data_IF_835176575119
#
_entry.id   IF_835176575119
#
_cell.length_a   1.000
_cell.length_b   1.000
_cell.length_c   1.000
_cell.angle_alpha   90.00
_cell.angle_beta   90.00
_cell.angle_gamma   90.00
#
_symmetry.space_group_name_H-M   'P 1'
#
loop_
_entity.id
_entity.type
_entity.pdbx_description
1 polymer ?
#
# COMPACT_ATOMS: atom_id res chain seq x y z
N UNK A 1 11.08 36.21 -3.96
CA UNK A 1 11.07 35.61 -2.79
C UNK A 1 10.25 34.96 -2.68
N UNK A 2 10.58 33.74 -2.29
CA UNK A 2 9.77 32.60 -1.16
C UNK A 2 10.30 32.81 0.33
N UNK A 3 9.59 33.64 0.98
CA UNK A 3 9.96 34.18 2.06
C UNK A 3 10.11 32.71 3.52
N UNK A 4 11.40 32.60 3.36
CA UNK A 4 11.97 31.46 4.51
C UNK A 4 11.71 32.31 5.74
N UNK A 5 11.50 31.77 6.64
CA UNK A 5 11.11 32.35 7.78
C UNK A 5 12.65 32.29 8.74
N UNK A 6 13.84 31.80 7.86
CA UNK A 6 15.17 31.73 7.29
C UNK A 6 15.79 30.70 6.50
N UNK A 7 16.69 30.67 5.36
CA UNK A 7 16.64 31.41 4.56
C UNK A 7 17.04 30.48 3.64
N UNK A 8 17.10 31.89 2.13
CA UNK A 8 17.44 31.07 0.31
C UNK A 8 16.37 30.97 -0.39
N UNK A 9 15.68 31.67 -1.47
CA UNK A 9 14.38 31.24 -2.33
C UNK A 9 15.04 30.55 -3.46
N UNK A 10 14.42 29.65 -4.20
CA UNK A 10 14.79 28.23 -5.05
C UNK A 10 14.90 29.31 -6.47
N UNK A 11 15.83 28.95 -7.15
CA UNK A 11 16.08 29.42 -8.42
C UNK A 11 15.61 28.40 -9.62
N UNK A 12 14.62 28.25 -10.39
CA UNK A 12 14.24 27.39 -11.15
C UNK A 12 12.67 28.13 -12.24
N UNK A 13 12.41 27.88 -12.86
CA UNK A 13 11.45 28.81 -14.02
C UNK A 13 10.29 28.22 -13.46
N UNK A 14 9.74 27.06 -13.16
CA UNK A 14 8.42 26.11 -13.07
C UNK A 14 8.34 26.37 -11.04
N UNK A 15 8.29 26.97 -10.32
CA UNK A 15 7.45 27.12 -9.26
C UNK A 15 6.66 26.19 -8.47
N UNK A 16 7.34 24.76 -8.22
CA UNK A 16 6.46 23.57 -7.99
C UNK A 16 6.37 23.76 -6.18
N UNK A 17 4.73 24.26 -6.07
CA UNK A 17 4.18 24.01 -4.88
C UNK A 17 4.35 22.70 -4.31
N UNK A 18 5.33 22.24 -3.19
CA UNK A 18 5.09 20.97 -2.45
C UNK A 18 4.54 21.06 -1.29
N UNK A 19 3.18 19.93 -0.81
CA UNK A 19 3.25 19.85 0.83
C UNK A 19 4.66 20.25 1.84
N UNK A 20 4.04 21.07 2.45
CA UNK A 20 4.72 21.11 3.87
C UNK A 20 5.82 19.42 4.43
N UNK A 21 4.96 18.69 3.99
CA UNK A 21 5.39 17.73 4.18
C UNK A 21 6.55 16.33 3.72
N UNK A 22 6.78 16.95 2.54
CA UNK A 22 8.41 16.96 1.40
C UNK A 22 9.01 17.65 1.31
N UNK A 23 10.30 17.52 1.85
CA UNK A 23 11.64 18.21 1.75
C UNK A 23 11.86 18.27 -0.41
N UNK A 24 13.08 19.18 -0.41
CA UNK A 24 13.14 19.36 -1.92
C UNK A 24 14.01 17.73 -1.84
N UNK A 25 14.53 17.32 -1.39
CA UNK A 25 15.18 15.87 -2.01
C UNK A 25 14.76 14.67 -1.71
N UNK A 26 13.18 14.67 -1.15
CA UNK A 26 12.47 13.64 -1.04
C UNK A 26 11.33 13.09 -2.15
N UNK A 27 11.16 12.35 -2.55
CA UNK A 27 10.06 12.03 -3.10
C UNK A 27 8.57 11.92 -2.31
N UNK A 28 7.89 12.96 -2.83
CA UNK A 28 6.13 13.19 -2.04
C UNK A 28 5.37 12.21 -1.98
N UNK A 29 4.63 11.35 -0.83
CA UNK A 29 3.90 10.28 -1.52
C UNK A 29 2.65 10.32 -2.16
N UNK A 30 2.39 11.38 -2.44
CA UNK A 30 1.34 11.59 -3.36
C UNK A 30 1.69 10.87 -4.98
N UNK A 31 2.99 11.57 -5.17
CA UNK A 31 3.90 11.11 -6.60
C UNK A 31 4.47 9.32 -6.19
N UNK A 32 4.06 8.77 -5.28
CA UNK A 32 4.40 7.10 -5.50
C UNK A 32 3.69 6.74 -6.47
N UNK A 33 4.60 5.90 -7.33
CA UNK A 33 4.08 4.38 -8.12
C UNK A 33 2.68 3.99 -7.26
N UNK A 34 2.19 3.73 -8.37
CA UNK A 34 1.23 2.16 -7.64
C UNK A 34 1.81 1.15 -6.76
N UNK A 35 1.11 0.59 -5.91
CA UNK A 35 1.91 0.19 -4.76
C UNK A 35 2.54 0.41 -4.24
N UNK A 36 3.07 1.68 -4.11
CA UNK A 36 3.58 2.10 -3.22
C UNK A 36 3.47 2.94 -2.44
N UNK A 37 4.17 3.67 -1.31
CA UNK A 37 3.33 5.03 -0.24
C UNK A 37 4.11 5.17 0.81
N UNK A 38 3.94 6.44 1.30
CA UNK A 38 4.98 7.42 2.20
C UNK A 38 6.06 7.84 1.61
N UNK A 39 6.60 8.88 2.68
CA UNK A 39 7.94 8.80 2.13
C UNK A 39 8.84 8.78 1.14
N UNK A 40 9.66 8.98 -0.02
CA UNK A 40 10.24 8.28 -0.84
C UNK A 40 10.18 6.76 -1.07
N UNK A 41 8.66 6.70 -1.01
CA UNK A 41 7.84 5.45 -1.48
C UNK A 41 8.39 4.86 -0.74
N UNK A 42 8.86 3.80 -0.21
CA UNK A 42 9.57 3.13 0.76
C UNK A 42 8.97 2.20 1.09
N UNK A 43 7.38 2.49 1.09
CA UNK A 43 6.48 1.39 1.85
C UNK A 43 5.61 0.84 0.87
N UNK A 44 5.14 -0.29 0.40
CA UNK A 44 4.60 -1.00 0.16
C UNK A 44 3.24 -1.68 0.24
N UNK A 45 2.28 -1.40 -0.47
CA UNK A 45 0.48 -2.18 -0.66
C UNK A 45 0.36 -2.64 -2.12
N UNK A 46 1.16 -3.83 -2.86
CA UNK A 46 1.03 -3.98 -4.06
C UNK A 46 -0.07 -4.86 -3.52
N UNK A 47 -0.74 -5.76 -2.62
CA UNK A 47 -1.92 -7.11 -2.45
C UNK A 47 -3.11 -5.29 -2.47
N UNK A 48 -3.24 -4.45 -2.43
CA UNK A 48 -4.10 -3.93 -2.50
C UNK A 48 -5.17 -3.19 -3.68
N UNK A 49 -6.67 -3.67 -3.63
CA UNK A 49 -7.52 -3.28 -5.04
C UNK A 49 -8.53 -2.15 -4.64
N UNK A 50 -8.37 -0.94 -5.38
CA UNK A 50 -7.33 -0.75 -6.32
C UNK A 50 -6.41 -0.25 -5.26
N UNK A 51 -5.38 0.59 -5.56
CA UNK A 51 -3.61 1.77 -4.83
C UNK A 51 -4.09 1.67 -3.64
N UNK A 52 -3.53 1.77 -2.77
CA UNK A 52 -3.27 2.29 -1.53
C UNK A 52 -3.28 3.31 -1.05
N UNK A 53 -4.01 4.32 -0.33
CA UNK A 53 -3.68 5.94 0.37
C UNK A 53 -2.20 6.04 0.36
N UNK A 54 -1.94 6.64 -0.40
CA UNK A 54 -0.34 7.46 -0.42
C UNK A 54 0.46 7.83 0.91
N UNK A 55 -0.64 8.48 1.65
CA UNK A 55 0.07 8.87 2.68
C UNK A 55 -0.17 7.98 4.14
N UNK A 56 -0.89 6.84 4.23
CA UNK A 56 -1.43 5.97 5.76
C UNK A 56 -0.26 4.62 5.13
N UNK A 57 -0.70 3.97 3.53
CA UNK A 57 -0.68 2.95 3.34
C UNK A 57 -2.00 2.18 3.54
N UNK A 58 -3.15 2.30 3.42
CA UNK A 58 -4.87 2.01 3.94
C UNK A 58 -5.03 1.87 2.48
N UNK A 59 -5.98 0.34 2.54
CA UNK A 59 -6.44 0.02 1.27
C UNK A 59 -8.16 -0.42 1.39
N UNK A 60 -8.66 0.17 0.05
CA UNK A 60 -9.95 0.02 0.44
C UNK A 60 -10.41 -1.32 0.28
N UNK A 61 -9.57 -2.34 -0.17
CA UNK A 61 -9.92 -3.86 -0.33
C UNK A 61 -8.51 -4.18 -0.43
N UNK A 62 -8.67 -5.64 -0.23
CA UNK A 62 -6.90 -6.44 -0.70
C UNK A 62 -7.84 -7.65 -1.47
N UNK A 63 -6.43 -7.75 -2.60
CA UNK A 63 -6.46 -8.53 -3.47
C UNK A 63 -7.00 -9.97 -2.55
N UNK A 64 -7.32 -10.79 -3.74
CA UNK A 64 -7.76 -12.25 -2.60
C UNK A 64 -6.18 -13.05 -2.23
N UNK A 65 -6.52 -14.02 -1.09
CA UNK A 65 -5.32 -14.29 -0.52
C UNK A 65 -4.47 -13.67 0.28
N UNK A 66 -5.07 -11.75 0.64
CA UNK A 66 -4.73 -11.14 1.29
C UNK A 66 -5.25 -10.57 1.98
N UNK A 67 -4.88 -9.93 3.84
CA UNK A 67 -6.23 -9.54 4.41
C UNK A 67 -5.30 -7.69 5.28
N UNK A 68 -6.01 -7.42 6.29
CA UNK A 68 -5.83 -6.42 7.25
C UNK A 68 -5.45 -4.73 6.15
N UNK A 69 -6.54 -4.45 5.47
CA UNK A 69 -6.58 -3.45 4.38
C UNK A 69 -5.72 -1.98 5.46
N UNK A 70 -6.46 -1.90 6.31
CA UNK A 70 -6.00 -1.03 7.54
C UNK A 70 -4.11 -0.83 7.57
N UNK A 71 -3.17 -2.39 7.05
CA UNK A 71 -2.15 -2.38 7.22
C UNK A 71 -1.28 -2.61 5.61
N UNK A 72 -1.97 -2.10 4.71
CA UNK A 72 -0.99 -2.31 3.55
C UNK A 72 -1.28 -3.71 3.08
N UNK A 73 -2.68 -4.30 2.91
CA UNK A 73 -2.73 -6.21 3.08
C UNK A 73 -1.79 -6.77 2.96
N UNK A 74 -0.64 -6.22 3.81
CA UNK A 74 0.78 -6.89 3.80
C UNK A 74 0.69 -8.68 4.63
N UNK A 75 -0.40 -8.90 4.88
CA UNK A 75 -0.23 -10.64 5.44
C UNK A 75 -1.18 -11.19 4.38
N UNK A 76 -0.85 -12.55 4.37
CA UNK A 76 -1.97 -13.42 3.55
C UNK A 76 -2.66 -14.14 4.53
N UNK A 77 -3.84 -14.22 4.09
CA UNK A 77 -4.77 -15.38 4.58
C UNK A 77 -4.46 -16.34 5.66
N UNK A 78 -4.73 -15.87 7.00
CA UNK A 78 -4.59 -16.99 8.44
C UNK A 78 -4.46 -18.34 7.84
N UNK A 79 -4.17 -19.24 8.57
CA UNK A 79 -4.55 -20.96 8.22
C UNK A 79 -5.81 -21.29 7.93
N UNK A 80 -5.78 -22.21 7.54
CA UNK A 80 -7.61 -22.55 6.46
C UNK A 80 -8.07 -21.83 6.10
N UNK A 81 -8.06 -20.64 5.51
CA UNK A 81 -8.67 -19.30 4.81
C UNK A 81 -7.97 -18.81 3.29
N UNK A 82 -8.71 -18.67 3.03
CA UNK A 82 -8.73 -18.32 1.24
C UNK A 82 -9.29 -17.22 0.64
N UNK A 83 -9.56 -17.11 -0.78
CA UNK A 83 -10.63 -16.56 -1.27
C UNK A 83 -10.47 -14.56 -0.94
N UNK A 84 -11.01 -13.98 -1.19
CA UNK A 84 -11.67 -12.64 -1.08
C UNK A 84 -11.76 -11.91 0.26
N UNK A 85 -10.89 -11.26 0.85
CA UNK A 85 -10.92 -11.14 2.16
C UNK A 85 -10.83 -12.48 3.16
N UNK A 86 -10.08 -13.53 3.10
CA UNK A 86 -10.06 -14.66 3.62
C UNK A 86 -11.19 -15.05 4.12
N UNK A 87 -12.59 -15.22 3.49
CA UNK A 87 -14.00 -15.50 4.05
C UNK A 87 -14.14 -17.41 3.44
N UNK A 88 -13.40 -17.65 2.63
CA UNK A 88 -13.51 -18.77 2.20
C UNK A 88 -12.51 -20.19 3.40
N UNK A 89 -12.73 -21.41 3.51
CA UNK A 89 -12.79 -22.25 4.33
C UNK A 89 -11.94 -23.56 3.43
N UNK A 90 -10.68 -23.59 3.43
CA UNK A 90 -10.16 -24.44 2.89
C UNK A 90 -10.45 -26.20 3.88
N UNK A 91 -10.52 -26.21 4.89
CA UNK A 91 -10.96 -27.37 5.43
C UNK A 91 -12.19 -27.75 4.97
N UNK A 92 -13.75 -27.13 4.38
CA UNK A 92 -14.68 -27.47 4.07
C UNK A 92 -14.09 -27.95 2.23
N UNK A 93 -13.20 -27.23 1.71
CA UNK A 93 -12.60 -27.42 0.63
C UNK A 93 -12.14 -29.04 0.07
N UNK A 94 -10.66 -28.76 1.25
CA UNK A 94 -9.88 -29.74 0.90
C UNK A 94 -9.35 -30.59 2.27
N UNK A 95 -10.16 -30.43 3.56
CA UNK A 95 -9.49 -31.40 4.11
C UNK A 95 -8.38 -31.20 5.03
N UNK A 96 -7.55 -29.75 4.64
CA UNK A 96 -6.72 -29.59 5.36
C UNK A 96 -6.65 -28.32 4.38
N UNK A 97 -5.15 -27.34 5.20
CA UNK A 97 -4.98 -26.29 5.05
C UNK A 97 -4.47 -26.14 3.09
N UNK A 98 -5.20 -25.22 2.62
CA UNK A 98 -5.24 -24.43 0.95
C UNK A 98 -2.96 -24.36 0.50
N UNK A 99 -3.10 -25.31 -0.16
CA UNK A 99 -1.55 -24.93 -0.48
C UNK A 99 -1.02 -23.24 -1.46
N UNK A 100 -2.72 -22.74 -1.79
CA UNK A 100 -2.71 -21.68 -2.61
C UNK A 100 -3.91 -21.00 -2.04
N UNK A 101 -3.56 -19.39 -1.38
CA UNK A 101 -4.88 -18.92 -0.82
C UNK A 101 -5.56 -17.66 -1.78
N UNK A 102 -5.34 -17.61 -2.55
CA UNK A 102 -5.93 -17.27 -3.30
C UNK A 102 -7.24 -17.33 -3.94
N UNK A 103 -7.68 -18.97 -4.47
CA UNK A 103 -8.23 -19.57 -5.03
C UNK A 103 -8.34 -20.90 -3.80
N UNK A 104 -7.83 -21.15 -3.07
CA UNK A 104 -7.78 -22.08 -1.99
C UNK A 104 -7.83 -23.58 -3.10
N UNK A 105 -6.10 -23.96 -3.85
CA UNK A 105 -5.78 -24.73 -4.30
C UNK A 105 -5.50 -25.95 -3.29
N UNK A 106 -5.61 -27.27 -3.32
CA UNK A 106 -5.47 -28.06 -2.33
C UNK A 106 -3.51 -28.49 -2.65
N UNK A 107 -3.09 -29.50 -1.63
CA UNK A 107 -2.19 -29.53 -1.52
C UNK A 107 -1.89 -31.06 -2.68
#
# INVERSE_FOLDING_TARGET
SCNHSSNTTCVGDDVQYKNAWCYINDTCPKDCPVGTWGLNCKKQCRNCDPDCDKFNGTCKLCQPGFQYPNTSCSSECSPMRYGFNCREDCYLKCKTDCKEKVTGICP
#
